data_IF_658264640014
#
_entry.id   IF_658264640014
#
_cell.length_a   1.000
_cell.length_b   1.000
_cell.length_c   1.000
_cell.angle_alpha   90.00
_cell.angle_beta   90.00
_cell.angle_gamma   90.00
#
_symmetry.space_group_name_H-M   'P 1'
#
loop_
_entity.id
_entity.type
_entity.pdbx_description
1 polymer ?
#
# COMPACT_ATOMS: atom_id res chain seq x y z
N UNK A 1 13.10 1.31 8.18
CA UNK A 1 12.76 2.25 7.24
C UNK A 1 11.29 1.86 6.70
N UNK A 2 10.71 3.20 7.06
CA UNK A 2 9.38 3.38 7.03
C UNK A 2 8.84 2.75 8.04
N UNK A 3 7.55 2.69 8.23
CA UNK A 3 6.31 2.12 9.29
C UNK A 3 6.00 2.58 10.56
N UNK A 4 6.60 4.06 11.03
CA UNK A 4 6.63 4.42 12.14
C UNK A 4 5.35 5.47 12.42
N UNK A 5 5.21 6.25 11.39
CA UNK A 5 4.05 7.28 10.91
C UNK A 5 2.74 7.32 10.47
N UNK A 6 1.61 8.21 10.71
CA UNK A 6 0.79 8.25 9.65
C UNK A 6 1.22 9.37 9.52
N UNK A 7 0.91 9.68 8.07
CA UNK A 7 0.85 10.51 6.84
C UNK A 7 -0.05 10.95 5.97
N UNK A 8 -0.34 12.45 5.66
CA UNK A 8 -1.85 12.81 5.15
C UNK A 8 -1.11 12.02 3.25
N UNK A 9 -1.88 11.49 2.89
CA UNK A 9 -1.61 11.18 1.62
C UNK A 9 -1.81 12.29 0.46
N UNK A 10 -1.47 13.03 -0.92
CA UNK A 10 -1.49 14.24 -0.77
C UNK A 10 -1.04 15.64 -0.51
N UNK A 11 0.17 15.38 0.62
CA UNK A 11 0.49 16.64 1.18
C UNK A 11 1.04 17.71 0.16
N UNK A 12 1.25 17.36 -0.64
CA UNK A 12 1.52 18.93 -1.49
C UNK A 12 0.95 19.01 -2.64
N UNK A 13 0.23 18.07 -3.38
CA UNK A 13 -0.41 18.21 -4.18
C UNK A 13 -1.89 16.96 -3.90
N UNK A 14 -2.89 17.43 -4.11
CA UNK A 14 -4.73 17.28 -3.47
C UNK A 14 -3.98 15.57 -4.39
N UNK A 15 -4.36 14.27 -3.81
CA UNK A 15 -4.76 12.91 -4.02
C UNK A 15 -6.13 13.07 -4.93
N UNK A 16 -5.98 12.43 -6.30
CA UNK A 16 -7.14 11.90 -6.95
C UNK A 16 -8.40 11.33 -6.20
N UNK A 17 -8.12 10.08 -5.72
CA UNK A 17 -8.88 9.27 -5.09
C UNK A 17 -9.10 9.42 -3.65
N UNK A 18 -10.35 10.25 -3.44
CA UNK A 18 -10.92 10.68 -1.76
C UNK A 18 -12.23 9.28 -1.82
N UNK A 19 -11.87 8.51 -1.82
CA UNK A 19 -12.69 7.24 -1.68
C UNK A 19 -13.06 7.22 -0.38
N UNK A 20 -11.44 6.52 0.11
CA UNK A 20 -11.28 6.41 1.67
C UNK A 20 -10.99 7.46 2.55
N UNK A 21 -11.35 8.04 3.41
CA UNK A 21 -11.08 8.73 3.95
C UNK A 21 -10.20 8.83 5.29
N UNK A 22 -9.24 7.23 5.30
CA UNK A 22 -8.47 7.21 6.19
C UNK A 22 -8.77 7.11 7.73
N UNK A 23 -7.57 7.70 8.27
CA UNK A 23 -7.91 7.54 10.17
C UNK A 23 -9.05 8.31 10.09
N UNK A 24 -9.71 9.33 9.58
CA UNK A 24 -10.43 10.43 9.96
C UNK A 24 -12.12 9.96 9.88
N UNK A 25 -11.81 8.42 9.46
CA UNK A 25 -13.11 7.13 9.50
C UNK A 25 -13.23 6.70 10.63
N UNK A 26 -12.31 6.88 11.80
CA UNK A 26 -12.13 6.06 13.20
C UNK A 26 -12.06 7.39 14.13
N UNK A 27 -11.35 8.42 13.99
CA UNK A 27 -11.15 9.69 14.87
C UNK A 27 -11.99 10.72 14.74
N UNK A 28 -12.95 10.67 13.63
CA UNK A 28 -13.85 11.88 13.21
C UNK A 28 -13.22 13.20 13.36
N UNK A 29 -11.76 12.97 12.88
CA UNK A 29 -11.50 14.27 12.80
C UNK A 29 -11.20 14.93 11.45
N UNK A 30 -11.50 15.88 10.76
CA UNK A 30 -11.12 16.53 9.60
C UNK A 30 -9.62 16.35 9.56
N UNK A 31 -8.59 17.09 10.72
CA UNK A 31 -7.55 17.01 10.47
C UNK A 31 -6.65 15.69 10.52
N UNK A 32 -7.60 14.60 10.38
CA UNK A 32 -6.77 12.98 10.14
C UNK A 32 -7.36 12.47 8.61
N UNK A 33 -8.00 13.63 7.54
CA UNK A 33 -8.61 13.33 6.53
C UNK A 33 -7.24 12.88 5.70
N UNK A 34 -7.83 11.67 5.00
CA UNK A 34 -6.24 11.03 4.12
C UNK A 34 -5.15 10.70 4.63
N UNK A 35 -5.14 10.60 6.10
CA UNK A 35 -4.20 10.40 6.87
C UNK A 35 -4.05 8.60 7.13
N UNK A 36 -2.96 8.02 6.71
CA UNK A 36 -2.65 6.68 6.24
C UNK A 36 -1.28 6.43 7.38
N UNK A 37 -1.43 5.45 7.90
CA UNK A 37 -0.26 4.55 8.45
C UNK A 37 0.80 4.53 7.40
N UNK A 38 2.34 5.25 7.56
CA UNK A 38 2.85 4.80 6.51
C UNK A 38 3.66 3.33 6.26
N UNK A 39 3.85 2.93 5.43
CA UNK A 39 3.91 1.43 5.56
C UNK A 39 5.40 1.07 5.41
N UNK A 40 5.94 -0.15 6.21
CA UNK A 40 7.17 -0.42 5.81
C UNK A 40 7.49 -0.55 4.23
N UNK A 41 8.97 -0.16 4.07
CA UNK A 41 9.81 -0.67 2.33
C UNK A 41 10.12 -1.60 2.29
N UNK A 42 10.13 -2.39 3.19
CA UNK A 42 10.80 -3.71 3.19
C UNK A 42 9.72 -4.78 2.23
N UNK A 43 10.48 -5.61 1.49
CA UNK A 43 9.85 -6.29 0.55
C UNK A 43 8.53 -5.77 -0.23
N UNK A 44 8.60 -4.50 -0.45
CA UNK A 44 7.78 -3.48 -1.41
C UNK A 44 7.84 -4.02 -2.81
N UNK A 45 8.66 -4.60 -3.26
CA UNK A 45 8.36 -5.22 -4.59
C UNK A 45 7.90 -6.24 -5.12
N UNK A 46 7.19 -6.98 -3.33
CA UNK A 46 6.58 -8.20 -3.79
C UNK A 46 5.11 -8.42 -3.30
N UNK A 47 4.92 -6.93 -2.83
CA UNK A 47 3.36 -6.56 -2.18
C UNK A 47 3.10 -5.77 -3.11
N UNK A 48 2.62 -5.72 -4.54
CA UNK A 48 2.13 -4.97 -5.23
C UNK A 48 0.42 -5.98 -5.19
N UNK A 49 -0.73 -4.98 -5.85
CA UNK A 49 -1.00 -4.19 -6.03
C UNK A 49 -0.91 -2.72 -4.93
N UNK A 50 -0.32 -1.40 -5.45
CA UNK A 50 0.35 -0.44 -4.64
C UNK A 50 -1.07 0.56 -3.93
N UNK A 51 -0.25 1.28 -2.70
CA UNK A 51 -1.67 1.95 -1.58
C UNK A 51 -3.01 1.28 -1.17
N UNK A 52 -3.68 2.09 -0.89
CA UNK A 52 -4.75 1.58 0.35
C UNK A 52 -5.81 0.86 -0.84
N UNK A 53 -5.90 1.86 -1.73
CA UNK A 53 -6.91 1.06 -2.25
C UNK A 53 -6.55 -0.05 -3.14
N UNK A 54 -5.40 -0.43 -3.67
CA UNK A 54 -4.84 -0.95 -4.69
C UNK A 54 -4.80 -0.99 -6.44
N UNK A 55 -5.30 0.16 -6.38
CA UNK A 55 -5.56 0.99 -7.83
C UNK A 55 -4.11 1.44 -8.87
N UNK A 56 -2.81 0.99 -8.18
CA UNK A 56 -1.80 1.24 -8.33
C UNK A 56 -1.30 0.02 -8.56
N UNK A 57 -0.63 -0.62 -10.13
CA UNK A 57 -0.11 -1.81 -10.41
C UNK A 57 0.93 -2.18 -10.45
N UNK A 58 1.83 -1.09 -10.50
CA UNK A 58 3.55 -1.54 -10.61
C UNK A 58 4.25 -0.45 -9.73
N UNK A 59 5.09 -0.50 -9.29
CA UNK A 59 5.89 -0.55 -7.94
C UNK A 59 7.03 1.25 -8.81
N UNK A 60 6.48 1.41 -10.48
CA UNK A 60 7.37 2.49 -10.79
C UNK A 60 6.04 3.07 -10.80
N UNK A 61 4.82 3.05 -10.82
CA UNK A 61 3.76 3.96 -11.04
C UNK A 61 3.73 4.45 -9.54
N UNK A 62 3.78 3.54 -8.57
CA UNK A 62 3.48 4.11 -7.15
C UNK A 62 5.07 4.90 -6.53
N UNK A 63 6.32 4.58 -7.30
CA UNK A 63 7.12 5.91 -7.15
C UNK A 63 6.96 7.00 -7.89
N UNK A 64 6.23 7.12 -9.05
CA UNK A 64 5.87 8.29 -9.66
C UNK A 64 5.06 8.86 -9.18
N UNK A 65 3.87 8.39 -8.66
CA UNK A 65 2.51 8.92 -7.71
C UNK A 65 3.12 9.77 -6.59
N UNK A 66 3.88 8.43 -5.86
CA UNK A 66 4.86 9.66 -4.26
C UNK A 66 5.53 10.56 -4.64
N UNK A 67 6.17 10.61 -5.87
CA UNK A 67 6.82 12.13 -6.20
C UNK A 67 6.21 12.95 -6.64
N UNK A 68 4.93 12.77 -7.48
CA UNK A 68 4.26 13.70 -8.30
C UNK A 68 3.38 14.44 -6.58
N UNK A 69 2.81 13.42 -5.80
CA UNK A 69 1.09 13.64 -4.56
C UNK A 69 2.08 14.28 -2.97
N UNK A 70 3.46 13.58 -3.27
CA UNK A 70 3.60 13.93 -1.77
C UNK A 70 4.98 14.64 -1.68
N UNK A 71 5.95 15.36 -2.92
CA UNK A 71 6.69 15.82 -3.32
C UNK A 71 6.45 16.59 -4.05
N UNK A 72 5.48 16.46 -4.88
CA UNK A 72 5.07 18.05 -6.07
C UNK A 72 6.40 17.88 -6.78
N UNK A 73 7.15 16.62 -7.06
CA UNK A 73 7.86 16.27 -8.27
C UNK A 73 7.69 15.30 -9.28
N UNK A 74 8.12 16.06 -10.80
CA UNK A 74 8.07 14.99 -11.95
C UNK A 74 9.46 14.15 -11.47
N UNK A 75 9.70 12.81 -11.79
CA UNK A 75 10.47 12.10 -11.89
C UNK A 75 10.68 11.58 -13.51
N UNK A 76 12.12 11.89 -13.64
CA UNK A 76 12.15 11.19 -15.10
C UNK A 76 12.46 9.73 -15.03
N UNK A 77 12.59 9.14 -16.18
CA UNK A 77 12.22 7.10 -16.15
C UNK A 77 13.37 6.89 -15.54
N UNK A 78 14.68 7.29 -15.36
CA UNK A 78 15.88 7.06 -15.26
C UNK A 78 16.11 7.09 -13.59
N UNK A 79 15.51 8.41 -13.02
CA UNK A 79 15.49 9.08 -11.29
C UNK A 79 14.78 7.47 -10.45
N UNK A 80 13.09 7.25 -11.63
CA UNK A 80 12.57 5.87 -11.13
C UNK A 80 12.44 4.74 -11.29
N UNK A 81 13.07 4.36 -12.06
CA UNK A 81 14.35 3.01 -12.42
C UNK A 81 15.33 3.16 -11.13
N UNK A 82 15.96 4.10 -10.50
CA UNK A 82 16.85 4.23 -9.78
C UNK A 82 16.31 3.62 -8.43
N UNK A 83 15.35 4.56 -8.28
CA UNK A 83 14.64 3.86 -6.70
C UNK A 83 14.16 2.97 -6.79
N UNK A 84 13.47 2.43 -7.95
CA UNK A 84 13.16 1.11 -7.82
C UNK A 84 13.80 -0.40 -7.48
N UNK A 85 15.29 0.30 -8.29
CA UNK A 85 16.42 -0.23 -7.97
C UNK A 85 16.78 -0.57 -6.32
N UNK A 86 16.46 0.81 -6.09
CA UNK A 86 17.11 0.50 -4.41
C UNK A 86 15.91 -0.25 -3.64
N UNK A 87 14.49 0.06 -3.84
CA UNK A 87 13.05 -0.93 -3.23
C UNK A 87 13.66 -2.37 -3.60
N UNK A 88 13.69 -2.54 -4.62
CA UNK A 88 14.33 -4.49 -4.72
C UNK A 88 15.41 -4.86 -3.88
N UNK A 89 16.64 -3.92 -3.57
CA UNK A 89 17.58 -4.13 -2.46
C UNK A 89 17.09 -4.69 -0.95
N UNK A 90 15.60 -3.83 -0.71
CA UNK A 90 14.97 -4.51 0.41
C UNK A 90 14.43 -5.23 0.30
N UNK A 91 14.12 -6.07 -0.40
CA UNK A 91 13.66 -7.44 -0.79
C UNK A 91 14.36 -8.87 -0.06
N UNK A 92 13.48 -9.19 1.21
CA UNK A 92 14.21 -10.26 1.60
C UNK A 92 14.13 -11.67 1.30
N UNK A 93 14.28 -12.51 1.62
CA UNK A 93 14.31 -14.14 1.22
C UNK A 93 12.80 -13.96 2.18
N UNK A 94 11.77 -14.60 1.46
CA UNK A 94 10.37 -15.06 1.65
C UNK A 94 10.77 -16.69 2.23
N UNK A 95 9.92 -16.86 3.42
CA UNK A 95 10.34 -18.24 3.95
C UNK A 95 8.90 -18.93 4.06
N UNK A 96 9.24 -19.71 2.57
CA UNK A 96 8.16 -20.32 1.97
C UNK A 96 7.19 -21.35 2.41
N UNK A 97 7.42 -21.76 3.61
CA UNK A 97 6.65 -22.70 4.77
C UNK A 97 5.68 -21.84 5.78
N UNK A 98 6.29 -20.46 6.13
CA UNK A 98 5.44 -19.57 7.03
C UNK A 98 4.43 -19.06 5.91
N UNK A 99 4.43 -18.95 4.09
CA UNK A 99 3.66 -18.44 3.78
C UNK A 99 2.32 -19.76 2.74
N UNK A 100 2.53 -20.82 3.39
CA UNK A 100 1.62 -21.70 2.83
C UNK A 100 0.55 -21.10 3.09
N UNK A 101 -0.54 -21.50 2.60
CA UNK A 101 -2.10 -20.85 2.60
C UNK A 101 -1.99 -22.98 3.60
N UNK A 102 -2.64 -22.36 4.34
CA UNK A 102 -3.32 -23.03 5.66
C UNK A 102 -4.51 -24.41 5.09
N UNK A 103 -3.99 -25.29 5.08
CA UNK A 103 -4.85 -26.53 4.29
C UNK A 103 -6.33 -26.62 5.17
N UNK A 104 -7.32 -25.30 4.56
CA UNK A 104 -9.05 -25.56 4.87
C UNK A 104 -9.59 -26.75 5.16
N UNK A 105 -10.55 -26.97 5.69
CA UNK A 105 -11.22 -28.34 5.90
C UNK A 105 -12.54 -28.19 5.01
N UNK A 106 -12.42 -29.13 4.16
CA UNK A 106 -13.56 -29.41 2.64
C UNK A 106 -14.58 -28.89 3.74
N UNK A 107 -15.51 -27.75 2.83
CA UNK A 107 -17.11 -27.79 2.92
C UNK A 107 -17.86 -29.02 2.86
N UNK A 108 -19.13 -29.18 3.97
CA UNK A 108 -20.01 -29.96 3.72
C UNK A 108 -20.91 -29.53 3.69
N UNK A 109 -22.10 -30.64 3.47
CA UNK A 109 -23.47 -29.81 3.39
C UNK A 109 -24.42 -28.85 4.72
N UNK A 110 -23.27 -29.67 5.85
CA UNK A 110 -23.49 -28.65 7.34
C UNK A 110 -22.85 -27.62 7.03
N UNK A 111 -21.93 -27.09 6.38
CA UNK A 111 -21.16 -25.99 6.53
C UNK A 111 -21.85 -24.57 6.35
N UNK A 112 -21.45 -23.22 7.36
CA UNK A 112 -22.92 -22.12 7.12
C UNK A 112 -22.30 -21.73 5.80
N UNK A 113 -22.76 -21.01 5.10
CA UNK A 113 -22.75 -20.06 3.74
C UNK A 113 -22.27 -19.58 4.78
N UNK A 114 -21.43 -18.53 3.81
CA UNK A 114 -21.24 -17.02 4.14
C UNK A 114 -21.84 -16.18 4.17
N UNK A 115 -21.92 -15.78 5.49
CA UNK A 115 -22.60 -13.90 5.20
C UNK A 115 -22.26 -13.10 4.48
N UNK A 116 -22.90 -12.14 3.81
CA UNK A 116 -22.52 -11.12 3.20
C UNK A 116 -23.24 -10.07 4.28
N UNK A 117 -22.47 -9.41 5.08
CA UNK A 117 -23.13 -8.70 6.23
C UNK A 117 -22.47 -7.17 5.13
#
# INVERSE_FOLDING_TARGET
MGGELYQKLGAVKPYPDTSDAGREAVTKQESDRLVFKVPSLRNSDMTGPYFHSGKVATLEGAVKEMAEYQLGKQLKDDEIASIVIFLKTLTGEIPAEYIKPPQLPKSTAKTPKPSRT
#
